data_IF_441716457507
#
_entry.id   IF_441716457507
#
_cell.length_a   1.000
_cell.length_b   1.000
_cell.length_c   1.000
_cell.angle_alpha   90.00
_cell.angle_beta   90.00
_cell.angle_gamma   90.00
#
_symmetry.space_group_name_H-M   'P 1'
#
loop_
_entity.id
_entity.type
_entity.pdbx_description
1 polymer ?
#
# COMPACT_ATOMS: atom_id res chain seq x y z
N UNK A 1 -28.11 43.32 33.89
CA UNK A 1 -26.69 43.46 34.40
C UNK A 1 -25.99 42.74 33.53
N UNK A 2 -24.95 43.62 32.89
CA UNK A 2 -24.00 42.80 31.86
C UNK A 2 -23.03 42.40 32.76
N UNK A 3 -22.62 41.04 32.52
CA UNK A 3 -20.52 40.75 33.18
C UNK A 3 -20.30 40.02 31.84
N UNK A 4 -19.37 40.46 31.37
CA UNK A 4 -18.48 40.56 30.67
C UNK A 4 -17.28 39.69 31.27
N UNK A 5 -16.87 38.98 31.07
CA UNK A 5 -15.50 37.86 31.43
C UNK A 5 -14.55 38.08 30.17
N UNK A 6 -12.99 38.93 30.28
CA UNK A 6 -11.81 39.41 29.38
C UNK A 6 -10.58 38.31 29.60
N UNK A 7 -10.35 37.50 29.00
CA UNK A 7 -9.45 36.99 28.26
C UNK A 7 -8.20 37.67 28.23
N UNK A 8 -7.43 37.31 29.39
CA UNK A 8 -6.01 38.05 29.21
C UNK A 8 -5.06 37.34 28.33
N UNK A 9 -4.23 37.98 27.40
CA UNK A 9 -3.87 37.49 26.42
C UNK A 9 -1.89 38.19 26.78
N UNK A 10 -1.37 36.61 26.87
CA UNK A 10 0.29 37.38 27.54
C UNK A 10 1.32 37.35 25.99
N UNK A 11 1.56 38.55 25.93
CA UNK A 11 2.82 39.09 25.16
C UNK A 11 4.01 38.74 25.53
N UNK A 12 4.91 38.09 24.78
CA UNK A 12 6.24 38.16 25.24
C UNK A 12 7.10 39.21 24.70
N UNK A 13 8.12 39.94 25.64
CA UNK A 13 9.04 40.94 25.85
C UNK A 13 9.94 41.30 24.94
N UNK A 14 9.60 42.16 24.30
CA UNK A 14 11.11 43.08 23.01
C UNK A 14 12.23 44.04 24.18
N UNK A 15 12.99 43.45 23.65
CA UNK A 15 14.30 44.62 23.97
C UNK A 15 14.58 45.06 23.23
N UNK A 16 14.83 46.53 23.15
CA UNK A 16 15.10 47.56 22.25
C UNK A 16 16.49 47.99 23.38
N UNK A 17 17.74 48.30 22.46
CA UNK A 17 18.22 49.52 22.64
C UNK A 17 19.97 49.60 21.44
N UNK A 18 19.69 50.81 21.51
CA UNK A 18 20.31 51.45 19.74
C UNK A 18 21.85 51.54 19.96
N UNK A 19 22.18 51.26 18.91
CA UNK A 19 23.32 51.87 17.77
C UNK A 19 24.34 53.01 18.57
N UNK A 20 25.09 52.30 18.10
CA UNK A 20 26.64 53.54 17.53
C UNK A 20 27.33 53.13 16.59
N UNK A 21 27.99 53.23 15.40
CA UNK A 21 28.52 54.01 14.79
C UNK A 21 30.28 54.00 14.55
N UNK A 22 30.79 53.31 13.19
CA UNK A 22 31.94 53.71 12.50
C UNK A 22 33.35 54.22 13.16
N UNK A 23 34.16 53.36 12.33
CA UNK A 23 34.88 53.49 10.87
C UNK A 23 36.38 53.18 11.21
N UNK A 24 36.97 52.53 9.58
CA UNK A 24 38.55 52.31 9.06
C UNK A 24 39.28 51.43 9.96
N UNK A 25 39.82 50.67 9.08
CA UNK A 25 41.55 50.70 9.11
C UNK A 25 42.19 49.28 8.78
N UNK A 26 42.30 48.94 7.46
CA UNK A 26 43.25 47.71 6.61
C UNK A 26 44.06 46.73 7.25
N UNK A 27 44.45 46.10 6.24
CA UNK A 27 45.16 44.73 5.50
C UNK A 27 44.96 43.10 6.34
N UNK A 28 45.25 42.38 5.70
CA UNK A 28 46.36 42.22 4.73
C UNK A 28 46.17 40.55 4.14
N UNK A 29 46.96 40.05 2.99
CA UNK A 29 46.14 39.20 2.25
C UNK A 29 47.47 37.92 2.08
N UNK A 30 47.22 36.44 1.66
CA UNK A 30 47.80 35.39 1.36
C UNK A 30 48.33 34.25 1.86
N UNK A 31 47.70 33.20 1.71
CA UNK A 31 48.95 32.04 1.20
C UNK A 31 47.66 30.44 1.28
N UNK A 32 48.13 30.17 0.00
CA UNK A 32 47.99 28.64 -0.38
C UNK A 32 47.06 26.95 0.14
N UNK A 33 46.69 26.51 -0.41
CA UNK A 33 46.03 25.34 -0.07
C UNK A 33 47.48 23.83 -0.30
N UNK A 34 47.28 22.56 0.87
CA UNK A 34 47.68 21.40 0.55
C UNK A 34 47.35 20.33 0.42
N UNK A 35 47.68 19.93 -0.97
CA UNK A 35 47.24 18.34 -1.41
C UNK A 35 47.75 17.42 -0.58
N UNK A 36 46.97 16.37 -0.14
CA UNK A 36 47.83 15.12 -0.09
C UNK A 36 47.46 13.81 -0.82
N UNK A 37 48.09 12.57 -1.63
CA UNK A 37 47.95 11.48 -2.46
C UNK A 37 47.86 10.56 -1.75
N UNK A 38 47.14 9.38 -1.91
CA UNK A 38 47.17 8.02 -1.55
C UNK A 38 48.32 7.07 -1.57
N UNK A 39 47.77 5.75 -1.53
CA UNK A 39 48.92 5.02 -1.08
C UNK A 39 47.90 3.36 -1.74
N UNK A 40 49.04 2.84 -3.02
CA UNK A 40 48.55 1.63 -3.78
C UNK A 40 49.66 0.41 -3.35
N UNK A 41 49.22 -0.49 -2.93
CA UNK A 41 50.64 -1.66 -2.72
C UNK A 41 50.87 -2.35 -4.33
N UNK A 42 51.91 -2.16 -4.35
CA UNK A 42 52.64 -3.31 -5.60
C UNK A 42 52.40 -4.52 -5.54
N UNK A 43 51.94 -5.50 -6.44
CA UNK A 43 52.04 -6.82 -6.90
C UNK A 43 53.07 -6.74 -8.07
N UNK A 44 54.11 -7.72 -7.73
CA UNK A 44 55.31 -8.28 -8.23
C UNK A 44 55.02 -9.14 -9.35
N UNK A 45 55.60 -9.09 -10.49
CA UNK A 45 55.36 -10.53 -11.44
C UNK A 45 56.38 -10.98 -11.49
N UNK A 46 56.30 -12.09 -11.08
CA UNK A 46 57.21 -13.46 -11.66
C UNK A 46 56.42 -14.90 -12.21
N UNK A 47 56.90 -15.25 -13.03
CA UNK A 47 56.29 -16.26 -13.81
C UNK A 47 55.96 -17.61 -13.30
N UNK A 48 55.53 -18.37 -13.53
CA UNK A 48 55.37 -19.93 -13.40
C UNK A 48 54.24 -20.77 -13.88
N UNK A 49 54.85 -21.23 -15.56
CA UNK A 49 53.68 -21.82 -16.26
C UNK A 49 53.78 -23.47 -15.39
N UNK A 50 52.55 -23.97 -16.23
CA UNK A 50 52.56 -25.57 -16.55
C UNK A 50 51.28 -26.19 -15.85
N UNK A 51 50.60 -26.53 -16.41
CA UNK A 51 49.67 -27.94 -16.18
C UNK A 51 48.61 -27.96 -15.38
N UNK A 52 47.24 -28.38 -15.76
CA UNK A 52 45.74 -29.15 -15.82
C UNK A 52 46.09 -29.99 -14.68
N UNK A 53 44.66 -30.48 -14.01
CA UNK A 53 44.34 -31.29 -13.43
C UNK A 53 42.57 -31.15 -13.13
N UNK A 54 41.63 -31.96 -13.59
CA UNK A 54 40.17 -31.58 -14.31
C UNK A 54 39.71 -32.29 -12.67
N UNK A 55 39.12 -31.81 -11.89
CA UNK A 55 37.73 -32.19 -11.15
C UNK A 55 36.85 -31.39 -11.29
N UNK A 56 35.20 -32.05 -11.45
CA UNK A 56 33.67 -31.62 -11.65
C UNK A 56 33.33 -30.82 -10.70
N UNK A 57 32.34 -29.92 -10.58
CA UNK A 57 31.44 -29.73 -9.80
C UNK A 57 30.79 -29.08 -11.02
N UNK A 58 29.55 -29.63 -11.78
CA UNK A 58 28.43 -28.57 -12.70
C UNK A 58 27.36 -27.77 -11.49
N UNK A 59 28.03 -26.63 -11.58
CA UNK A 59 26.90 -25.49 -11.19
C UNK A 59 25.85 -25.41 -12.69
N UNK A 60 24.68 -25.58 -12.77
CA UNK A 60 23.49 -25.64 -13.84
C UNK A 60 23.66 -24.24 -13.96
N UNK A 61 23.59 -23.63 -14.68
CA UNK A 61 23.31 -22.12 -15.29
C UNK A 61 21.85 -21.90 -14.75
N UNK A 62 21.64 -20.90 -13.94
CA UNK A 62 19.83 -20.62 -14.06
C UNK A 62 20.15 -19.76 -15.11
N UNK A 63 19.20 -20.32 -16.07
CA UNK A 63 18.19 -19.50 -16.79
C UNK A 63 17.61 -18.24 -16.69
N UNK A 64 18.24 -16.71 -16.76
CA UNK A 64 17.76 -15.72 -16.60
C UNK A 64 16.97 -15.05 -17.99
N UNK A 65 15.34 -15.58 -18.30
CA UNK A 65 14.84 -14.72 -19.07
C UNK A 65 14.72 -13.85 -18.68
N UNK A 66 15.17 -12.62 -19.33
CA UNK A 66 14.99 -11.47 -19.70
C UNK A 66 14.33 -11.47 -20.88
N UNK A 67 12.93 -10.99 -20.86
CA UNK A 67 11.79 -10.72 -21.70
C UNK A 67 12.49 -9.79 -22.38
N UNK A 68 13.24 -8.68 -23.24
CA UNK A 68 13.70 -7.98 -24.38
C UNK A 68 12.66 -8.26 -25.05
N UNK A 69 11.92 -7.05 -25.10
CA UNK A 69 11.19 -6.29 -26.49
C UNK A 69 12.12 -6.15 -27.14
N UNK A 70 11.77 -6.78 -28.38
CA UNK A 70 11.93 -6.49 -29.86
C UNK A 70 12.18 -7.37 -30.82
N UNK A 71 11.73 -7.46 -32.19
CA UNK A 71 11.00 -8.28 -33.16
C UNK A 71 10.61 -9.47 -33.27
N UNK A 72 9.14 -9.25 -32.93
CA UNK A 72 7.87 -9.99 -33.91
C UNK A 72 8.36 -9.60 -35.60
N UNK A 73 9.31 -10.47 -36.78
CA UNK A 73 8.42 -9.72 -38.43
C UNK A 73 7.16 -10.53 -38.49
N UNK A 74 5.99 -9.92 -38.95
CA UNK A 74 5.11 -10.36 -38.73
C UNK A 74 5.16 -11.16 -40.26
N UNK A 75 4.25 -12.31 -40.40
CA UNK A 75 4.11 -12.47 -41.38
C UNK A 75 2.67 -13.01 -41.70
N UNK A 76 2.07 -12.16 -42.74
CA UNK A 76 0.46 -11.59 -42.93
C UNK A 76 0.09 -13.46 -43.16
N UNK A 77 -0.82 -13.86 -42.24
CA UNK A 77 -1.77 -14.88 -42.69
C UNK A 77 -3.38 -14.21 -42.59
N UNK A 78 -3.96 -13.88 -43.82
CA UNK A 78 -5.78 -13.49 -44.01
C UNK A 78 -6.58 -14.33 -43.02
N UNK A 79 -6.78 -14.48 -41.93
CA UNK A 79 -8.34 -15.13 -41.46
C UNK A 79 -9.14 -14.04 -40.46
N UNK A 80 -10.20 -14.20 -40.34
CA UNK A 80 -11.31 -13.53 -39.76
C UNK A 80 -11.32 -13.63 -38.47
N UNK A 81 -10.33 -12.31 -37.92
CA UNK A 81 -10.07 -12.39 -36.09
C UNK A 81 -10.79 -10.63 -35.36
N UNK A 82 -11.73 -10.57 -36.06
CA UNK A 82 -12.35 -9.45 -34.74
C UNK A 82 -12.65 -9.58 -33.57
N UNK A 83 -12.53 -10.91 -32.94
CA UNK A 83 -12.96 -11.60 -31.29
C UNK A 83 -11.76 -12.74 -30.86
N UNK A 84 -10.44 -12.43 -31.48
CA UNK A 84 -9.43 -13.45 -30.97
C UNK A 84 -8.19 -12.42 -30.20
N UNK A 85 -8.41 -11.22 -30.56
CA UNK A 85 -6.88 -10.00 -29.97
C UNK A 85 -7.32 -9.86 -28.15
N UNK A 86 -9.41 -9.71 -27.81
CA UNK A 86 -9.23 -9.47 -26.85
C UNK A 86 -8.72 -9.70 -25.41
N UNK A 87 -8.14 -8.50 -24.60
CA UNK A 87 -7.13 -8.70 -23.26
C UNK A 87 -8.16 -9.33 -22.35
N UNK A 88 -9.24 -9.04 -22.16
CA UNK A 88 -10.29 -9.14 -21.38
C UNK A 88 -11.50 -9.36 -22.08
N UNK A 89 -12.48 -10.31 -21.48
CA UNK A 89 -14.26 -10.20 -21.24
C UNK A 89 -14.49 -9.14 -21.01
N UNK A 90 -16.46 -9.55 -21.69
CA UNK A 90 -17.14 -7.81 -21.36
C UNK A 90 -17.20 -7.84 -19.80
N UNK A 91 -17.66 -9.46 -19.29
CA UNK A 91 -18.05 -9.34 -18.18
C UNK A 91 -16.82 -8.97 -17.17
N UNK A 92 -15.51 -9.38 -17.34
CA UNK A 92 -14.22 -9.14 -16.50
C UNK A 92 -14.01 -6.96 -16.97
N UNK A 93 -14.16 -7.06 -17.75
CA UNK A 93 -14.33 -5.44 -18.32
C UNK A 93 -15.22 -4.57 -17.38
N UNK A 94 -16.12 -4.91 -17.11
CA UNK A 94 -17.40 -4.09 -16.49
C UNK A 94 -16.89 -4.59 -14.77
N UNK A 95 -16.31 -5.82 -14.60
CA UNK A 95 -16.33 -5.90 -13.46
C UNK A 95 -14.93 -5.37 -12.54
N UNK A 96 -13.81 -5.21 -13.30
CA UNK A 96 -12.96 -4.04 -13.67
C UNK A 96 -13.47 -2.71 -12.97
N UNK A 97 -14.22 -2.12 -14.05
CA UNK A 97 -14.62 -0.95 -13.98
C UNK A 97 -15.31 -0.43 -12.99
N UNK A 98 -16.11 -1.50 -12.36
CA UNK A 98 -17.36 -1.39 -11.41
C UNK A 98 -15.99 -1.58 -9.95
N UNK A 99 -15.07 -1.76 -9.65
CA UNK A 99 -14.30 -2.01 -8.60
C UNK A 99 -13.48 -1.23 -8.50
N UNK A 100 -12.79 -0.23 -9.67
CA UNK A 100 -12.29 0.93 -9.56
C UNK A 100 -13.28 2.06 -10.12
N UNK A 101 -14.57 1.86 -10.53
CA UNK A 101 -15.30 3.62 -9.83
C UNK A 101 -15.22 3.45 -8.75
N UNK A 102 -15.87 2.04 -7.78
CA UNK A 102 -16.07 2.07 -6.43
C UNK A 102 -15.31 3.03 -5.85
N UNK A 103 -13.87 2.40 -6.05
CA UNK A 103 -12.63 2.86 -4.93
C UNK A 103 -12.61 4.23 -5.05
N UNK A 104 -12.88 4.83 -6.33
CA UNK A 104 -12.60 6.53 -6.79
C UNK A 104 -13.74 7.57 -5.98
N UNK A 105 -15.15 6.13 -6.29
CA UNK A 105 -16.13 7.44 -5.77
C UNK A 105 -16.19 7.30 -4.25
N UNK A 106 -16.05 6.04 -3.28
CA UNK A 106 -15.88 6.31 -2.45
C UNK A 106 -14.55 6.94 -1.45
N UNK A 107 -13.76 7.46 -1.67
CA UNK A 107 -12.62 8.07 -1.74
C UNK A 107 -12.96 9.46 -1.94
N UNK A 108 -13.42 10.09 -3.04
CA UNK A 108 -13.75 11.41 -3.08
C UNK A 108 -15.00 11.83 -2.40
N UNK A 109 -15.97 10.95 -1.99
CA UNK A 109 -16.59 11.14 -1.16
C UNK A 109 -16.02 11.13 0.44
N UNK A 110 -15.11 10.10 0.82
CA UNK A 110 -14.58 10.04 2.15
C UNK A 110 -13.56 12.02 2.12
N UNK A 111 -13.37 12.05 1.01
CA UNK A 111 -12.25 13.67 1.12
C UNK A 111 -13.92 14.60 1.54
N UNK A 112 -14.81 14.61 0.70
CA UNK A 112 -16.30 15.34 1.28
C UNK A 112 -16.55 15.13 2.62
N UNK A 113 -16.52 14.39 3.09
CA UNK A 113 -16.99 14.12 4.58
C UNK A 113 -16.21 14.84 5.42
N UNK A 114 -14.81 14.28 5.25
CA UNK A 114 -13.82 15.40 5.83
C UNK A 114 -13.99 16.27 6.15
N UNK A 115 -14.00 16.79 5.19
CA UNK A 115 -14.04 18.54 5.03
C UNK A 115 -15.23 19.05 5.52
N UNK A 116 -16.39 18.17 5.68
CA UNK A 116 -17.75 18.57 6.52
C UNK A 116 -17.04 17.86 8.07
N UNK A 117 -16.24 18.01 8.81
CA UNK A 117 -15.87 17.20 9.84
C UNK A 117 -16.80 16.00 10.36
N UNK A 118 -17.23 15.37 9.52
CA UNK A 118 -18.01 13.70 9.62
C UNK A 118 -16.87 12.79 9.68
N UNK A 119 -15.69 12.94 9.80
CA UNK A 119 -14.28 12.00 9.59
C UNK A 119 -13.17 12.78 10.74
N UNK A 120 -12.22 12.10 11.63
CA UNK A 120 -11.67 12.90 12.16
C UNK A 120 -10.28 11.95 12.30
N UNK A 121 -9.08 12.63 12.59
CA UNK A 121 -7.56 12.38 12.60
C UNK A 121 -7.02 12.01 11.11
N UNK A 122 -6.30 10.87 10.93
CA UNK A 122 -5.64 11.05 9.46
C UNK A 122 -6.80 10.08 8.67
N UNK A 123 -6.47 10.17 7.36
CA UNK A 123 -7.21 10.23 6.24
C UNK A 123 -6.04 9.78 5.14
N UNK A 124 -6.32 8.45 4.55
CA UNK A 124 -5.33 8.11 3.48
C UNK A 124 -6.08 7.95 2.39
N UNK A 125 -6.29 8.64 1.21
CA UNK A 125 -6.94 8.22 0.14
C UNK A 125 -6.17 7.65 -1.43
N UNK A 126 -7.08 6.47 -1.31
CA UNK A 126 -6.18 5.57 -2.44
C UNK A 126 -6.36 5.81 -3.86
N UNK A 127 -6.88 7.36 -4.33
CA UNK A 127 -7.72 7.89 -5.62
C UNK A 127 -6.16 8.05 -6.62
N UNK A 128 -6.07 7.40 -7.36
CA UNK A 128 -5.35 7.47 -8.30
C UNK A 128 -4.82 5.70 -8.70
N UNK A 129 -4.55 5.25 -7.68
CA UNK A 129 -4.19 3.74 -7.47
C UNK A 129 -5.13 2.40 -7.97
N UNK A 130 -6.29 2.83 -8.37
CA UNK A 130 -7.40 1.89 -8.60
C UNK A 130 -6.83 0.74 -9.40
N UNK A 131 -5.94 0.91 -10.61
CA UNK A 131 -5.50 -0.05 -11.00
C UNK A 131 -4.77 -1.57 -10.48
N UNK A 132 -4.05 -1.22 -9.45
CA UNK A 132 -3.11 -1.69 -8.43
C UNK A 132 -4.39 -2.88 -7.91
N UNK A 133 -4.87 -2.25 -6.95
CA UNK A 133 -5.88 -2.88 -5.88
C UNK A 133 -6.80 -3.94 -6.82
N UNK A 134 -7.71 -3.09 -7.95
CA UNK A 134 -8.30 -3.90 -8.67
C UNK A 134 -7.66 -5.30 -9.26
N UNK A 135 -6.61 -4.68 -9.77
CA UNK A 135 -5.83 -5.76 -10.92
C UNK A 135 -5.52 -7.44 -10.49
N UNK A 136 -5.04 -6.96 -8.77
CA UNK A 136 -4.81 -7.69 -8.29
C UNK A 136 -5.65 -8.67 -6.93
N UNK A 137 -6.56 -8.05 -6.87
CA UNK A 137 -7.78 -8.55 -5.50
C UNK A 137 -8.65 -9.04 -6.35
N UNK A 138 -9.52 -8.50 -7.21
CA UNK A 138 -10.50 -9.18 -8.23
C UNK A 138 -10.17 -10.16 -9.23
N UNK A 139 -8.89 -11.24 -8.65
CA UNK A 139 -8.06 -12.46 -8.85
C UNK A 139 -8.34 -13.36 -8.06
N UNK A 140 -8.58 -12.67 -6.99
CA UNK A 140 -8.22 -13.84 -5.51
C UNK A 140 -9.54 -14.28 -5.31
N UNK A 141 -9.42 -15.75 -4.61
CA UNK A 141 -10.29 -16.63 -3.98
C UNK A 141 -10.94 -16.12 -2.56
N UNK A 142 -12.04 -16.30 -2.33
CA UNK A 142 -12.51 -15.62 -0.86
C UNK A 142 -11.48 -15.89 0.18
N UNK A 143 -10.72 -17.34 0.59
CA UNK A 143 -9.97 -17.69 1.34
C UNK A 143 -8.67 -17.20 0.92
N UNK A 144 -8.34 -16.38 -0.06
CA UNK A 144 -6.81 -15.82 0.14
C UNK A 144 -7.20 -14.57 1.19
N UNK A 145 -6.18 -14.42 1.30
CA UNK A 145 -5.27 -13.17 2.26
C UNK A 145 -5.06 -12.00 1.20
N UNK A 146 -5.30 -10.96 1.92
CA UNK A 146 -4.84 -9.26 1.94
C UNK A 146 -4.35 -9.03 3.00
N UNK A 147 -3.38 -8.66 3.01
CA UNK A 147 -2.85 -7.19 4.28
C UNK A 147 -2.20 -5.84 3.71
N UNK A 148 -2.68 -4.86 4.28
CA UNK A 148 -2.75 -3.65 3.41
C UNK A 148 -1.73 -2.56 4.43
N UNK A 149 -1.59 -1.43 4.32
CA UNK A 149 -0.78 -0.18 4.48
C UNK A 149 -2.14 0.59 5.48
N UNK A 150 -1.73 1.69 5.76
CA UNK A 150 -3.08 2.87 6.14
C UNK A 150 -3.68 2.95 4.94
N UNK A 151 -3.32 2.56 3.87
CA UNK A 151 -3.98 3.33 2.69
C UNK A 151 -4.99 2.05 2.16
N UNK A 152 -5.64 1.20 2.75
CA UNK A 152 -6.38 0.01 3.07
C UNK A 152 -7.86 0.33 2.51
N UNK A 153 -8.40 1.12 2.49
CA UNK A 153 -9.92 1.73 1.93
C UNK A 153 -10.43 0.64 0.81
N UNK A 154 -9.78 1.15 0.07
CA UNK A 154 -9.94 -0.05 -1.36
C UNK A 154 -10.05 -1.08 -1.57
N UNK A 155 -8.93 -1.39 -0.62
CA UNK A 155 -8.67 -2.76 -0.49
C UNK A 155 -9.32 -3.96 0.41
N UNK A 156 -9.87 -3.36 0.92
CA UNK A 156 -11.31 -3.89 2.14
C UNK A 156 -12.41 -3.52 1.12
N UNK A 157 -12.74 -2.51 0.12
CA UNK A 157 -13.65 -2.41 -0.95
C UNK A 157 -13.51 -3.79 -1.93
N UNK A 158 -12.37 -4.07 -2.45
CA UNK A 158 -12.07 -4.84 -3.53
C UNK A 158 -12.12 -6.22 -2.99
N UNK A 159 -12.19 -6.22 -1.85
CA UNK A 159 -11.62 -7.92 -1.32
C UNK A 159 -13.73 -8.17 -0.97
N UNK A 160 -14.45 -7.01 -0.59
CA UNK A 160 -15.66 -7.02 -0.37
C UNK A 160 -16.41 -6.75 0.99
N UNK A 161 -15.41 -6.26 1.68
CA UNK A 161 -16.13 -5.53 3.13
C UNK A 161 -16.78 -4.42 2.96
N UNK A 162 -18.52 -4.35 3.34
CA UNK A 162 -19.37 -3.19 2.76
C UNK A 162 -18.78 -2.03 2.89
N UNK A 163 -19.40 -1.55 1.85
CA UNK A 163 -19.36 0.19 2.06
C UNK A 163 -19.70 1.15 3.29
N UNK A 164 -20.94 0.41 3.86
CA UNK A 164 -21.20 0.63 4.93
C UNK A 164 -20.56 0.75 6.11
N UNK A 165 -20.12 -0.91 6.16
CA UNK A 165 -18.94 -0.82 7.61
C UNK A 165 -17.71 -0.06 7.29
N UNK A 166 -16.75 0.04 6.06
CA UNK A 166 -15.96 0.48 5.91
C UNK A 166 -16.16 2.62 6.39
N UNK A 167 -17.80 2.68 5.97
CA UNK A 167 -17.84 4.39 5.88
C UNK A 167 -18.13 4.78 7.24
N UNK A 168 -18.74 3.86 8.06
CA UNK A 168 -18.70 3.91 9.42
C UNK A 168 -17.96 3.32 10.08
N UNK A 169 -16.97 2.90 9.93
CA UNK A 169 -15.40 3.21 10.69
C UNK A 169 -14.89 4.03 10.51
N UNK A 170 -14.62 4.53 9.15
CA UNK A 170 -13.97 5.77 8.92
C UNK A 170 -14.84 7.14 10.02
N UNK A 171 -16.07 7.21 10.03
CA UNK A 171 -16.84 7.78 10.84
C UNK A 171 -16.72 7.58 12.38
N UNK A 172 -16.24 6.49 12.99
CA UNK A 172 -15.56 5.89 14.61
C UNK A 172 -16.97 5.34 15.25
N UNK A 173 -17.77 4.54 14.16
CA UNK A 173 -19.52 4.33 14.24
C UNK A 173 -19.03 2.62 15.01
N UNK A 174 -20.20 2.35 15.47
CA UNK A 174 -19.78 1.08 16.43
C UNK A 174 -20.29 -0.23 15.31
N UNK A 175 -20.90 0.10 13.68
CA UNK A 175 -21.31 -0.51 13.39
C UNK A 175 -20.01 -0.55 11.73
N UNK A 176 -18.68 0.30 12.42
CA UNK A 176 -17.82 -0.19 11.47
C UNK A 176 -17.08 -1.53 11.08
N UNK A 177 -16.65 -2.10 10.51
CA UNK A 177 -15.45 -3.09 10.52
C UNK A 177 -15.02 -3.26 11.45
N UNK A 178 -14.44 -2.54 12.24
CA UNK A 178 -13.51 -2.12 13.42
C UNK A 178 -14.24 -1.66 14.59
N UNK A 179 -15.88 -1.65 14.64
CA UNK A 179 -16.64 -1.35 15.60
C UNK A 179 -16.00 0.51 16.12
N UNK A 180 -15.66 0.78 15.22
CA UNK A 180 -14.66 2.63 15.18
C UNK A 180 -13.88 2.57 16.15
N UNK A 181 -13.35 1.34 16.35
CA UNK A 181 -11.94 1.36 17.09
C UNK A 181 -10.34 1.31 16.26
N UNK A 182 -10.50 1.55 14.84
CA UNK A 182 -9.47 1.61 13.72
C UNK A 182 -9.32 2.50 13.34
N UNK A 183 -10.95 3.33 12.73
CA UNK A 183 -10.79 4.31 11.65
C UNK A 183 -10.04 3.80 10.81
N UNK A 184 -9.33 5.31 9.88
CA UNK A 184 -8.99 5.09 8.32
C UNK A 184 -7.55 4.11 8.33
N UNK A 185 -7.00 3.73 9.16
CA UNK A 185 -5.23 3.36 9.12
C UNK A 185 -5.78 1.57 9.42
N UNK A 186 -6.98 1.35 9.74
CA UNK A 186 -7.33 0.41 10.43
C UNK A 186 -8.35 -0.81 10.09
N UNK A 187 -8.47 -1.29 8.79
CA UNK A 187 -9.45 -1.98 8.74
C UNK A 187 -9.78 -3.40 8.56
N UNK A 188 -9.76 -4.17 9.35
CA UNK A 188 -9.76 -5.34 9.22
C UNK A 188 -11.17 -6.33 8.95
N UNK A 189 -11.10 -7.22 8.78
CA UNK A 189 -12.42 -8.14 8.46
C UNK A 189 -11.82 -9.37 8.33
N UNK A 190 -12.47 -10.28 8.83
CA UNK A 190 -12.48 -11.78 9.29
C UNK A 190 -12.92 -12.90 8.29
N UNK A 191 -13.97 -12.16 8.09
CA UNK A 191 -15.09 -12.72 6.82
C UNK A 191 -14.75 -12.74 5.59
N UNK A 192 -13.68 -11.34 5.31
CA UNK A 192 -13.18 -11.57 3.74
C UNK A 192 -11.83 -11.49 3.51
N UNK A 193 -11.52 -12.12 4.60
CA UNK A 193 -9.46 -12.21 5.00
C UNK A 193 -8.96 -10.96 4.36
N UNK A 194 -9.56 -9.90 5.24
CA UNK A 194 -8.49 -8.47 4.92
C UNK A 194 -7.83 -8.74 6.63
N UNK A 195 -6.58 -8.92 6.39
CA UNK A 195 -5.66 -9.27 7.87
C UNK A 195 -5.60 -7.40 8.67
N UNK A 196 -5.84 -6.80 7.64
CA UNK A 196 -5.32 -5.59 8.40
C UNK A 196 -4.62 -4.04 7.61
N UNK A 197 -5.26 -2.87 7.56
CA UNK A 197 -4.60 -1.80 7.62
C UNK A 197 -3.49 -1.94 8.70
N UNK A 198 -2.29 -1.19 8.55
CA UNK A 198 -1.38 -0.76 9.47
C UNK A 198 -0.20 0.48 9.27
N UNK A 199 -0.54 0.91 10.34
CA UNK A 199 0.13 2.33 10.61
C UNK A 199 1.73 2.55 10.52
N UNK A 200 2.45 1.82 11.14
CA UNK A 200 3.73 1.41 11.32
C UNK A 200 4.25 0.90 9.85
N UNK A 201 4.90 1.45 9.44
CA UNK A 201 5.90 1.66 8.20
C UNK A 201 6.59 0.08 7.92
N UNK A 202 5.71 -1.10 7.03
CA UNK A 202 6.55 -2.20 7.37
C UNK A 202 5.60 -3.23 8.48
N UNK A 203 4.78 -2.78 8.92
CA UNK A 203 4.26 -3.94 10.29
C UNK A 203 3.36 -4.93 9.27
N UNK A 204 2.81 -4.82 8.45
CA UNK A 204 1.74 -5.67 7.55
C UNK A 204 2.90 -6.71 6.83
N UNK A 205 3.79 -6.66 6.74
CA UNK A 205 4.79 -7.48 5.63
C UNK A 205 5.22 -8.63 6.80
N UNK A 206 5.69 -8.95 8.00
CA UNK A 206 5.20 -9.91 8.59
C UNK A 206 4.50 -10.31 8.63
N UNK A 207 2.89 -10.19 8.99
CA UNK A 207 2.00 -10.60 9.38
C UNK A 207 1.72 -11.36 8.34
N UNK A 208 1.30 -10.53 6.67
CA UNK A 208 1.33 -11.24 5.36
C UNK A 208 2.39 -12.73 5.02
N UNK A 209 3.43 -12.25 5.93
CA UNK A 209 4.41 -13.87 5.90
C UNK A 209 4.04 -15.00 6.70
N UNK A 210 3.43 -14.06 8.12
CA UNK A 210 3.09 -15.32 8.34
C UNK A 210 2.07 -16.36 8.14
N UNK A 211 1.03 -15.27 7.48
CA UNK A 211 -0.14 -15.99 6.66
C UNK A 211 -0.13 -16.67 5.73
N UNK A 212 0.79 -16.62 4.56
CA UNK A 212 1.62 -17.36 3.68
C UNK A 212 2.08 -18.51 4.17
N UNK A 213 2.92 -18.16 5.18
CA UNK A 213 3.41 -19.76 6.06
C UNK A 213 2.10 -20.69 6.30
N UNK A 214 0.95 -19.77 7.17
CA UNK A 214 -0.18 -20.80 7.58
C UNK A 214 -0.60 -21.61 6.73
N UNK A 215 -0.72 -20.82 4.95
CA UNK A 215 -1.29 -21.90 3.72
C UNK A 215 -0.26 -22.92 3.83
N UNK A 216 0.73 -22.80 4.14
CA UNK A 216 2.15 -23.97 3.79
C UNK A 216 1.97 -25.11 4.43
N UNK A 217 1.68 -24.63 5.66
CA UNK A 217 1.70 -25.17 7.20
C UNK A 217 0.25 -26.17 6.93
N UNK A 218 -0.57 -25.57 6.93
CA UNK A 218 -2.19 -26.36 6.26
C UNK A 218 -1.68 -27.85 5.54
N UNK A 219 -1.61 -27.29 4.36
CA UNK A 219 -0.59 -27.89 3.00
C UNK A 219 -0.14 -28.97 3.77
N UNK A 220 1.33 -29.15 3.93
CA UNK A 220 2.39 -29.81 3.88
C UNK A 220 2.41 -30.47 5.49
N UNK A 221 2.04 -29.67 6.51
CA UNK A 221 1.92 -30.43 7.97
C UNK A 221 0.46 -30.92 8.28
N UNK A 222 -0.94 -30.31 8.24
CA UNK A 222 -1.70 -30.84 8.39
C UNK A 222 -2.53 -31.90 6.97
N UNK A 223 -1.77 -31.53 6.24
CA UNK A 223 -2.43 -32.63 5.00
C UNK A 223 -3.76 -32.07 4.29
N UNK A 224 -4.26 -30.56 4.73
CA UNK A 224 -5.57 -29.89 4.19
C UNK A 224 -5.09 -29.65 3.20
N UNK A 225 -6.53 -30.06 2.07
CA UNK A 225 -6.18 -29.25 1.06
C UNK A 225 -6.49 -27.60 0.83
N UNK A 226 -5.68 -27.44 1.02
CA UNK A 226 -4.90 -25.44 1.00
C UNK A 226 -4.43 -25.04 0.09
N UNK A 227 -4.77 -24.13 -0.98
CA UNK A 227 -4.10 -23.65 -1.64
C UNK A 227 -4.45 -22.06 -1.99
N UNK A 228 -4.41 -21.46 -0.65
CA UNK A 228 -4.40 -19.94 -0.27
C UNK A 228 -3.33 -19.25 -0.56
N UNK A 229 -3.20 -18.05 -1.35
CA UNK A 229 -2.69 -17.54 -1.87
C UNK A 229 -2.68 -16.22 -1.03
N UNK A 230 -1.44 -15.31 -0.25
CA UNK A 230 -1.38 -13.89 0.75
C UNK A 230 -0.79 -12.56 -0.37
N UNK A 231 -1.50 -11.68 -0.48
CA UNK A 231 -1.01 -10.28 -1.45
C UNK A 231 -0.84 -9.40 -0.17
N UNK A 232 0.71 -8.72 -0.49
CA UNK A 232 0.79 -7.76 0.72
C UNK A 232 1.09 -7.12 0.16
N UNK A 233 0.62 -6.16 0.65
CA UNK A 233 0.37 -4.40 -0.41
C UNK A 233 1.48 -3.34 0.54
N UNK A 234 2.35 -2.65 0.18
CA UNK A 234 2.87 -1.79 0.85
C UNK A 234 3.38 -0.87 -0.69
N UNK A 235 3.99 0.65 -0.12
CA UNK A 235 4.66 1.01 -0.60
C UNK A 235 5.70 1.38 -0.96
N UNK A 236 6.55 2.04 -1.84
CA UNK A 236 8.37 2.72 -2.31
C UNK A 236 8.62 2.59 -1.24
N UNK A 237 8.28 3.96 -0.50
CA UNK A 237 9.53 4.44 1.23
C UNK A 237 9.46 2.70 2.20
N UNK A 238 8.74 1.96 1.83
CA UNK A 238 8.80 0.49 2.89
C UNK A 238 9.67 0.05 2.64
N UNK A 239 10.05 -0.39 1.12
CA UNK A 239 11.05 -0.73 0.69
C UNK A 239 12.45 -0.90 1.14
N UNK A 240 12.83 -0.03 2.53
CA UNK A 240 13.98 0.71 2.80
C UNK A 240 13.98 0.35 4.37
N UNK A 241 12.67 -0.56 4.70
CA UNK A 241 13.00 -1.00 6.29
C UNK A 241 13.48 -2.54 6.23
N UNK A 242 14.23 -2.70 7.35
CA UNK A 242 14.98 -3.46 7.55
C UNK A 242 13.80 -5.36 7.43
N UNK A 243 12.93 -5.25 7.71
CA UNK A 243 12.10 -6.06 8.16
C UNK A 243 11.52 -6.53 6.60
N UNK A 244 11.38 -5.65 5.38
CA UNK A 244 10.98 -5.79 4.30
C UNK A 244 12.37 -7.24 3.51
N UNK A 245 13.71 -6.88 3.55
CA UNK A 245 14.91 -8.09 3.52
C UNK A 245 14.29 -9.10 4.36
N UNK A 246 13.90 -9.52 5.59
CA UNK A 246 14.28 -10.50 6.36
C UNK A 246 13.21 -11.24 5.87
N UNK A 247 11.76 -10.35 5.45
CA UNK A 247 10.27 -10.94 4.85
C UNK A 247 10.68 -11.78 3.52
N UNK A 248 11.28 -11.14 2.84
CA UNK A 248 11.60 -11.49 1.52
C UNK A 248 12.55 -13.13 1.39
N UNK A 249 13.55 -12.49 2.15
CA UNK A 249 14.65 -13.77 2.37
C UNK A 249 13.85 -15.29 2.90
N UNK A 250 12.90 -15.15 3.94
CA UNK A 250 11.97 -16.40 4.38
C UNK A 250 11.15 -16.75 3.45
N UNK A 251 10.62 -15.46 3.07
CA UNK A 251 9.61 -16.39 1.48
C UNK A 251 10.46 -16.63 0.85
N UNK A 252 11.28 -16.72 -0.17
CA UNK A 252 12.08 -17.18 -0.74
C UNK A 252 12.46 -18.54 -0.47
N UNK A 253 12.99 -19.05 1.08
CA UNK A 253 13.75 -20.21 1.50
C UNK A 253 12.38 -21.07 1.84
N UNK A 254 11.05 -20.67 2.27
CA UNK A 254 10.06 -21.64 2.64
C UNK A 254 8.93 -21.69 1.60
N UNK A 255 9.87 -20.85 0.00
CA UNK A 255 8.61 -21.20 -0.94
C UNK A 255 7.66 -20.62 -1.13
N UNK A 256 6.91 -19.45 -0.10
CA UNK A 256 5.81 -19.22 0.29
C UNK A 256 4.80 -18.56 -0.79
N UNK A 257 3.09 -19.00 -0.44
CA UNK A 257 2.33 -18.73 -1.20
C UNK A 257 1.87 -17.39 -1.50
N UNK A 258 3.25 -16.25 -1.49
CA UNK A 258 2.53 -14.99 -0.92
C UNK A 258 3.11 -14.00 -2.44
N UNK A 259 2.27 -12.96 -2.83
CA UNK A 259 2.90 -12.07 -3.69
C UNK A 259 3.11 -10.65 -3.09
N UNK A 260 4.33 -9.99 -3.56
CA UNK A 260 4.93 -8.48 -2.43
C UNK A 260 4.31 -7.49 -3.59
N UNK A 261 3.65 -6.52 -3.24
CA UNK A 261 3.06 -5.84 -4.22
C UNK A 261 3.23 -4.60 -3.73
N UNK A 262 4.19 -3.77 -4.64
CA UNK A 262 4.46 -2.69 -4.58
C UNK A 262 4.13 -1.30 -4.83
N UNK A 263 3.69 -0.54 -4.31
CA UNK A 263 2.84 0.37 -4.88
C UNK A 263 3.40 1.77 -5.10
N UNK A 264 4.27 1.79 -5.78
CA UNK A 264 5.20 2.73 -5.99
C UNK A 264 4.65 3.87 -6.44
N UNK A 265 4.00 4.56 -5.82
CA UNK A 265 3.44 6.17 -6.01
C UNK A 265 4.65 7.52 -6.55
N UNK A 266 5.41 6.94 -5.98
CA UNK A 266 6.80 8.09 -6.23
C UNK A 266 7.44 8.72 -5.46
N UNK A 267 6.08 8.71 -3.64
CA UNK A 267 6.30 9.29 -3.28
C UNK A 267 6.20 9.13 -1.59
N UNK A 268 6.95 8.70 -0.81
CA UNK A 268 6.77 8.44 0.82
C UNK A 268 6.67 9.73 1.97
N UNK A 269 5.15 9.91 2.11
CA UNK A 269 4.88 11.33 2.29
C UNK A 269 5.54 12.81 1.87
N UNK A 270 6.40 13.19 2.10
CA UNK A 270 7.66 13.80 1.36
C UNK A 270 8.83 14.17 0.40
N UNK A 271 9.16 12.61 1.02
CA UNK A 271 10.20 12.23 0.44
C UNK A 271 10.41 11.62 -1.18
N UNK A 272 10.43 12.09 -2.09
CA UNK A 272 10.64 11.55 -3.56
C UNK A 272 11.54 10.39 -3.55
N UNK A 273 11.18 9.39 -4.25
CA UNK A 273 11.38 7.93 -4.71
C UNK A 273 13.12 7.65 -4.98
N UNK A 274 13.39 8.72 -6.16
CA UNK A 274 15.13 8.49 -6.09
C UNK A 274 15.42 9.68 -5.53
N UNK A 275 15.29 9.87 -4.42
CA UNK A 275 16.07 10.16 -3.67
C UNK A 275 15.84 9.27 -2.48
N UNK A 276 15.22 8.79 -1.90
CA UNK A 276 14.87 7.55 -0.83
C UNK A 276 15.68 6.38 -0.71
N UNK A 277 16.51 5.79 -1.60
CA UNK A 277 16.85 4.85 -2.09
C UNK A 277 18.30 4.64 -2.67
N UNK A 278 19.43 4.00 -2.31
CA UNK A 278 20.22 3.96 -3.51
C UNK A 278 20.04 3.36 -5.43
N UNK A 279 19.36 1.87 -5.15
CA UNK A 279 18.46 1.75 -5.77
C UNK A 279 17.17 1.97 -6.29
N UNK A 280 16.46 2.68 -7.23
CA UNK A 280 14.98 3.12 -7.33
C UNK A 280 14.19 2.05 -7.92
N UNK A 281 14.73 1.29 -8.93
CA UNK A 281 14.46 0.11 -9.33
C UNK A 281 13.82 -1.25 -8.26
N UNK A 282 12.85 -1.30 -7.21
CA UNK A 282 12.80 -2.13 -6.39
C UNK A 282 12.43 -3.41 -6.44
N UNK A 283 11.71 -3.56 -8.30
CA UNK A 283 11.79 -5.23 -8.54
C UNK A 283 12.96 -5.94 -8.46
N UNK A 284 14.00 -4.97 -8.95
CA UNK A 284 15.46 -5.87 -8.99
C UNK A 284 15.95 -6.60 -7.79
N UNK A 285 15.43 -5.84 -5.80
CA UNK A 285 15.47 -6.29 -5.02
C UNK A 285 15.14 -7.95 -5.24
N UNK A 286 13.83 -8.08 -5.56
CA UNK A 286 13.59 -9.93 -5.43
C UNK A 286 14.55 -10.66 -5.89
N UNK A 287 15.42 -10.77 -7.18
CA UNK A 287 16.51 -11.41 -7.81
C UNK A 287 17.31 -11.75 -6.58
N UNK A 288 18.15 -10.95 -6.12
CA UNK A 288 18.97 -10.91 -4.96
C UNK A 288 18.67 -12.53 -3.81
N UNK A 289 17.20 -12.20 -3.60
CA UNK A 289 16.52 -13.70 -3.03
C UNK A 289 16.70 -14.64 -3.53
N UNK A 290 16.61 -14.88 -5.17
CA UNK A 290 16.33 -16.09 -5.73
C UNK A 290 14.69 -15.92 -5.70
N UNK A 291 14.24 -15.11 -5.81
CA UNK A 291 12.41 -14.85 -6.37
C UNK A 291 12.53 -13.77 -7.50
N UNK A 292 11.59 -14.22 -8.58
CA UNK A 292 11.05 -13.50 -9.54
C UNK A 292 10.26 -11.60 -8.81
N UNK A 293 11.17 -10.85 -10.01
CA UNK A 293 11.09 -9.25 -9.42
C UNK A 293 10.36 -8.97 -11.13
N UNK A 294 9.24 -8.21 -10.84
CA UNK A 294 8.36 -7.48 -11.97
C UNK A 294 8.07 -6.33 -11.91
N UNK A 295 8.18 -5.78 -12.85
CA UNK A 295 8.21 -3.76 -12.70
C UNK A 295 6.94 -4.01 -13.63
N UNK A 296 5.36 -3.05 -13.63
CA UNK A 296 4.66 -3.18 -14.48
C UNK A 296 4.05 -1.26 -14.23
N UNK A 297 3.50 -1.06 -15.39
CA UNK A 297 2.34 0.15 -15.27
C UNK A 297 1.08 -0.09 -14.39
N UNK A 298 1.41 0.39 -13.14
CA UNK A 298 0.82 0.42 -11.83
C UNK A 298 -0.96 1.38 -12.46
N UNK A 299 -0.87 2.39 -13.44
CA UNK A 299 -1.98 2.99 -14.35
C UNK A 299 -2.83 2.54 -15.36
N UNK A 300 -2.18 1.19 -15.45
CA UNK A 300 -2.72 0.18 -16.83
C UNK A 300 -3.64 -1.32 -16.11
N UNK A 301 -4.52 -1.22 -15.44
CA UNK A 301 -5.44 -2.39 -15.34
C UNK A 301 -5.39 -3.38 -15.71
N UNK A 302 -4.65 -3.46 -17.17
CA UNK A 302 -5.02 -4.82 -17.70
C UNK A 302 -3.33 -5.35 -17.80
N UNK A 303 -2.53 -4.55 -17.72
CA UNK A 303 -1.12 -5.07 -17.86
C UNK A 303 -0.55 -5.41 -16.29
N UNK A 304 -1.66 -4.81 -14.75
CA UNK A 304 -1.16 -5.08 -13.71
C UNK A 304 -2.55 -6.66 -13.35
N UNK A 305 -3.33 -7.10 -14.24
CA UNK A 305 -3.99 -8.19 -14.33
C UNK A 305 -3.11 -9.14 -15.20
N UNK A 306 -2.62 -8.67 -16.25
CA UNK A 306 -1.67 -10.02 -16.71
C UNK A 306 -0.62 -10.50 -15.50
N UNK A 307 0.01 -9.52 -15.00
CA UNK A 307 1.08 -9.76 -14.03
C UNK A 307 0.43 -10.52 -12.84
N UNK A 308 -0.47 -9.74 -12.39
CA UNK A 308 -1.33 -10.84 -10.91
C UNK A 308 -1.68 -12.23 -11.15
N UNK A 309 -2.30 -12.47 -12.65
CA UNK A 309 -2.80 -13.76 -12.85
C UNK A 309 -1.36 -14.70 -12.93
N UNK A 310 -0.32 -13.90 -13.23
CA UNK A 310 0.80 -14.74 -13.39
C UNK A 310 1.64 -14.95 -11.37
N UNK A 311 1.61 -14.20 -11.17
CA UNK A 311 2.16 -13.96 -9.38
C UNK A 311 1.45 -14.78 -8.87
N UNK A 312 -0.17 -14.85 -8.80
CA UNK A 312 -0.54 -15.24 -7.61
C UNK A 312 -1.30 -17.05 -8.34
N UNK A 313 -0.81 -17.10 -9.62
CA UNK A 313 -0.81 -18.78 -9.90
C UNK A 313 0.47 -19.43 -9.52
N UNK A 314 1.71 -18.52 -9.89
CA UNK A 314 2.90 -19.32 -8.91
C UNK A 314 3.51 -19.38 -7.59
N UNK A 315 2.66 -18.43 -6.55
CA UNK A 315 2.34 -18.65 -5.70
C UNK A 315 1.36 -19.97 -5.05
N UNK A 316 0.18 -19.84 -5.83
CA UNK A 316 -0.68 -21.18 -5.56
C UNK A 316 -0.14 -22.57 -6.24
N UNK A 317 0.55 -22.60 -7.00
CA UNK A 317 1.24 -24.08 -7.10
C UNK A 317 2.49 -24.02 -6.54
N UNK A 318 2.68 -23.34 -5.86
CA UNK A 318 3.95 -23.59 -4.37
C UNK A 318 5.31 -23.21 -5.11
N UNK A 319 5.45 -22.13 -6.47
CA UNK A 319 6.71 -22.05 -6.81
C UNK A 319 7.48 -21.16 -6.20
N UNK A 320 6.85 -20.25 -4.98
CA UNK A 320 7.67 -19.39 -4.32
C UNK A 320 6.79 -18.14 -4.73
N UNK A 321 7.85 -17.07 -3.50
CA UNK A 321 7.12 -15.91 -4.04
C UNK A 321 7.60 -14.89 -5.54
N UNK A 322 6.60 -13.74 -5.33
CA UNK A 322 7.23 -12.77 -6.63
C UNK A 322 7.05 -11.59 -5.94
N UNK A 323 8.05 -10.77 -6.56
CA UNK A 323 8.09 -9.38 -5.73
C UNK A 323 7.56 -8.52 -7.04
N UNK A 324 6.24 -7.14 -7.29
CA UNK A 324 5.84 -6.89 -8.05
C UNK A 324 5.68 -5.38 -7.60
N UNK A 325 6.55 -4.42 -8.46
CA UNK A 325 6.39 -3.06 -8.18
C UNK A 325 5.57 -2.72 -9.02
N UNK A 326 4.62 -1.78 -9.02
CA UNK A 326 3.20 -0.84 -9.85
C UNK A 326 3.84 -0.12 -9.25
N UNK A 327 4.46 1.11 -10.56
CA UNK A 327 4.64 2.47 -10.87
C UNK A 327 3.41 3.28 -11.33
N UNK A 328 2.64 3.76 -10.18
CA UNK A 328 1.44 4.44 -9.90
C UNK A 328 1.31 5.55 -9.74
N UNK A 329 0.20 6.71 -9.30
CA UNK A 329 0.32 8.05 -8.66
C UNK A 329 -0.85 7.74 -7.66
N UNK A 330 -0.54 8.61 -6.38
CA UNK A 330 -2.28 9.10 -5.77
C UNK A 330 -2.19 10.73 -6.14
N UNK A 331 -3.37 10.73 -6.23
CA UNK A 331 -3.14 12.03 -7.22
C UNK A 331 -3.78 13.31 -5.86
N UNK A 332 -3.93 12.78 -4.25
CA UNK A 332 -3.82 13.76 -3.65
C UNK A 332 -2.57 13.67 -2.38
N UNK A 333 -2.73 14.43 -1.83
CA UNK A 333 -1.16 14.79 -0.82
C UNK A 333 -1.45 13.28 -0.24
N UNK A 334 -0.23 12.77 1.11
CA UNK A 334 -0.08 12.06 1.66
C UNK A 334 -1.26 11.36 2.57
N UNK A 335 -1.98 12.46 2.93
CA UNK A 335 -3.11 12.68 4.12
C UNK A 335 -4.17 13.58 3.61
N UNK A 336 -5.16 14.00 3.44
CA UNK A 336 -5.87 14.77 3.52
C UNK A 336 -5.34 16.29 4.39
N UNK A 337 -4.23 16.37 5.10
CA UNK A 337 -4.03 17.04 6.18
C UNK A 337 -2.73 17.78 5.56
N UNK A 338 -1.86 16.77 4.16
CA UNK A 338 -0.64 17.12 3.74
C UNK A 338 -1.42 17.81 2.08
N UNK A 339 -0.93 19.28 2.20
CA UNK A 339 -1.56 20.41 1.61
C UNK A 339 -1.04 20.11 -0.17
N UNK A 340 0.18 19.08 -0.36
CA UNK A 340 0.51 18.47 -1.21
C UNK A 340 1.60 19.18 -2.14
N UNK A 341 2.50 20.22 -1.44
CA UNK A 341 3.21 21.51 -1.82
C UNK A 341 4.73 20.79 -2.52
N UNK A 342 4.87 19.72 -2.10
CA UNK A 342 6.51 19.39 -2.60
C UNK A 342 6.85 18.61 -4.03
N UNK A 343 5.17 18.53 -4.75
CA UNK A 343 5.44 17.52 -6.01
C UNK A 343 5.18 18.86 -7.35
N UNK A 344 5.70 18.11 -8.25
CA UNK A 344 5.67 19.04 -9.46
C UNK A 344 4.44 18.91 -9.64
N UNK A 345 3.69 20.29 -10.41
CA UNK A 345 2.61 20.95 -10.88
C UNK A 345 2.95 19.50 -12.13
N UNK A 346 3.75 20.07 -12.55
CA UNK A 346 4.09 19.61 -14.56
C UNK A 346 3.28 17.89 -14.11
N UNK A 347 4.46 16.93 -12.76
CA UNK A 347 4.25 15.74 -13.05
C UNK A 347 2.99 15.36 -12.89
N UNK A 348 2.06 16.38 -11.37
CA UNK A 348 0.76 15.68 -11.08
C UNK A 348 0.18 15.86 -12.17
N UNK A 349 0.04 16.73 -12.78
CA UNK A 349 -0.64 16.98 -14.17
C UNK A 349 -0.39 15.94 -15.69
N UNK A 350 0.91 15.07 -15.68
CA UNK A 350 1.19 14.10 -16.34
C UNK A 350 0.61 12.70 -15.91
N UNK A 351 0.22 12.37 -14.84
CA UNK A 351 -0.40 11.15 -14.35
C UNK A 351 -1.68 11.67 -14.06
N UNK A 352 -2.67 12.61 -14.25
CA UNK A 352 -3.68 12.81 -14.08
C UNK A 352 -4.47 12.82 -15.68
N UNK A 353 -3.33 12.57 -16.68
CA UNK A 353 -3.82 12.68 -18.04
C UNK A 353 -4.07 10.94 -18.20
N UNK A 354 -3.45 10.38 -17.22
CA UNK A 354 -2.92 8.56 -17.49
C UNK A 354 -4.07 7.81 -16.45
N UNK A 355 -5.17 8.52 -15.67
CA UNK A 355 -6.13 8.16 -15.46
C UNK A 355 -6.73 6.52 -15.41
N UNK A 356 -6.47 5.56 -14.31
CA UNK A 356 -6.58 4.24 -14.73
C UNK A 356 -8.18 4.08 -15.23
N UNK A 357 -9.22 4.28 -14.86
CA UNK A 357 -10.72 4.67 -14.77
C UNK A 357 -10.56 5.17 -16.09
N UNK A 358 -10.30 6.21 -16.66
CA UNK A 358 -10.25 6.62 -18.03
C UNK A 358 -9.93 5.73 -19.10
N UNK A 359 -8.81 5.02 -18.98
CA UNK A 359 -7.66 4.52 -19.87
C UNK A 359 -8.63 3.19 -19.92
N UNK A 360 -9.33 2.35 -18.67
CA UNK A 360 -10.14 1.43 -18.93
C UNK A 360 -11.37 1.49 -20.19
N UNK A 361 -12.02 2.85 -19.24
CA UNK A 361 -13.39 3.04 -20.36
C UNK A 361 -13.11 3.36 -21.58
N UNK A 362 -11.88 3.90 -22.40
CA UNK A 362 -11.39 3.88 -22.93
C UNK A 362 -11.33 2.39 -23.96
N UNK A 363 -10.62 2.25 -23.12
CA UNK A 363 -10.57 0.25 -24.12
C UNK A 363 -11.51 -0.53 -24.06
N UNK A 364 -12.62 -0.24 -23.07
CA UNK A 364 -13.96 -0.98 -23.49
C UNK A 364 -14.81 -0.35 -24.28
N UNK A 365 -14.73 0.76 -24.80
CA UNK A 365 -15.36 1.42 -25.92
C UNK A 365 -14.45 1.27 -27.17
N UNK A 366 -13.42 1.45 -27.46
CA UNK A 366 -12.50 0.82 -28.76
C UNK A 366 -12.73 -0.30 -29.30
N UNK A 367 -12.96 -1.17 -28.11
CA UNK A 367 -13.34 -3.03 -28.43
C UNK A 367 -14.69 -3.16 -28.13
N UNK A 368 -15.46 -2.61 -28.24
CA UNK A 368 -17.13 -2.06 -28.01
C UNK A 368 -17.70 -3.50 -27.06
N UNK A 369 -16.50 -3.49 -25.90
CA UNK A 369 -17.59 -4.41 -24.69
C UNK A 369 -18.35 -4.15 -24.08
N UNK A 370 -19.00 -3.14 -23.68
CA UNK A 370 -19.70 -2.99 -23.07
C UNK A 370 -19.96 -1.55 -23.92
N UNK A 371 -21.32 -0.46 -23.99
CA UNK A 371 -22.21 0.34 -24.23
C UNK A 371 -21.61 1.40 -23.02
N UNK A 372 -21.83 2.63 -23.37
CA UNK A 372 -21.62 3.92 -22.68
C UNK A 372 -22.91 4.18 -21.43
N UNK A 373 -23.73 3.59 -21.95
CA UNK A 373 -25.30 3.39 -21.12
C UNK A 373 -24.82 2.06 -19.92
N UNK A 374 -24.53 0.97 -19.95
CA UNK A 374 -23.84 0.49 -19.12
C UNK A 374 -22.76 0.70 -18.47
N UNK A 375 -21.87 1.42 -18.64
CA UNK A 375 -21.01 1.91 -18.02
C UNK A 375 -21.77 3.39 -16.86
N UNK A 376 -22.35 4.08 -17.56
CA UNK A 376 -23.11 4.74 -17.09
C UNK A 376 -24.51 4.77 -15.79
N UNK A 377 -24.49 3.42 -15.59
CA UNK A 377 -25.90 2.36 -14.78
C UNK A 377 -24.60 1.85 -13.92
N UNK A 378 -23.64 2.02 -14.23
CA UNK A 378 -22.49 1.20 -13.17
C UNK A 378 -22.05 2.30 -12.29
N UNK A 379 -22.16 3.61 -13.01
CA UNK A 379 -21.51 4.40 -12.47
C UNK A 379 -22.15 5.20 -11.26
N UNK A 380 -24.06 5.41 -11.91
CA UNK A 380 -25.33 5.60 -10.99
C UNK A 380 -25.22 4.66 -9.61
N UNK A 381 -24.86 3.73 -10.06
CA UNK A 381 -24.96 2.44 -9.17
C UNK A 381 -24.33 2.84 -7.93
N UNK A 382 -22.91 2.74 -8.11
CA UNK A 382 -22.19 3.17 -7.24
C UNK A 382 -22.38 4.50 -6.67
N UNK A 383 -22.68 5.64 -7.15
CA UNK A 383 -22.84 7.20 -6.56
C UNK A 383 -23.93 6.65 -5.41
N UNK A 384 -25.23 6.08 -6.12
CA UNK A 384 -26.33 5.51 -4.50
C UNK A 384 -25.76 4.77 -3.72
N UNK A 385 -24.77 4.07 -4.23
CA UNK A 385 -24.14 2.64 -2.61
C UNK A 385 -23.06 3.82 -2.20
N UNK A 386 -22.56 4.56 -2.65
CA UNK A 386 -21.75 5.14 -1.86
C UNK A 386 -22.52 6.77 -0.50
N UNK A 387 -23.92 6.99 -1.32
CA UNK A 387 -23.98 8.02 -0.44
C UNK A 387 -25.65 7.62 0.24
N UNK A 388 -25.68 5.89 0.29
CA UNK A 388 -26.15 4.71 1.50
C UNK A 388 -24.88 5.03 2.55
N UNK A 389 -23.97 4.51 2.15
CA UNK A 389 -23.14 4.19 3.00
C UNK A 389 -22.86 5.12 3.92
N UNK A 390 -22.86 6.89 3.51
CA UNK A 390 -22.87 8.03 4.30
C UNK A 390 -23.79 7.74 5.41
N UNK A 391 -25.29 7.76 4.64
CA UNK A 391 -26.70 8.00 5.45
C UNK A 391 -26.73 6.90 6.49
N UNK A 392 -26.02 5.96 6.31
CA UNK A 392 -25.72 4.81 7.17
C UNK A 392 -25.20 4.59 8.58
N UNK A 393 -23.83 5.63 8.35
CA UNK A 393 -22.55 6.19 8.72
C UNK A 393 -23.13 6.74 9.72
N UNK A 394 -23.82 8.09 9.08
CA UNK A 394 -23.85 9.09 9.90
C UNK A 394 -25.13 8.55 10.97
N UNK A 395 -26.42 7.59 10.83
CA UNK A 395 -27.36 7.00 11.27
C UNK A 395 -27.22 6.30 12.28
N UNK A 396 -25.97 5.60 11.67
CA UNK A 396 -25.30 5.07 13.29
C UNK A 396 -25.01 4.92 14.30
N UNK A 397 -25.05 4.78 15.80
CA UNK A 397 -24.53 4.94 16.69
C UNK A 397 -23.27 5.00 16.93
N UNK A 398 -22.60 5.64 17.71
CA UNK A 398 -21.30 5.85 18.45
C UNK A 398 -21.16 4.65 19.51
N UNK A 399 -20.01 4.01 19.19
CA UNK A 399 -19.40 3.67 20.49
C UNK A 399 -19.79 4.09 21.78
N UNK A 400 -20.11 3.04 22.59
CA UNK A 400 -20.58 2.99 24.03
C UNK A 400 -19.31 3.01 24.87
N UNK A 401 -19.49 3.99 25.97
CA UNK A 401 -17.85 3.99 27.10
C UNK A 401 -17.36 2.74 27.22
N UNK A 402 -18.32 1.65 27.43
CA UNK A 402 -18.06 0.46 28.05
C UNK A 402 -17.24 -0.17 27.11
N UNK A 403 -17.41 -0.33 25.70
CA UNK A 403 -16.65 -0.73 24.84
C UNK A 403 -15.25 -0.35 24.66
N UNK A 404 -14.62 1.07 25.53
CA UNK A 404 -13.12 1.10 25.36
C UNK A 404 -12.28 0.21 26.08
N UNK A 405 -12.78 -0.95 27.47
CA UNK A 405 -12.20 -2.03 27.20
C UNK A 405 -12.11 -2.63 26.88
N UNK A 406 -13.17 -3.20 25.97
CA UNK A 406 -13.37 -4.51 24.94
C UNK A 406 -12.75 -4.78 24.45
N UNK A 407 -11.87 -6.24 24.06
CA UNK A 407 -11.04 -7.01 22.99
C UNK A 407 -9.47 -6.15 23.35
N UNK A 408 -9.34 -5.55 24.52
CA UNK A 408 -8.17 -5.22 24.79
C UNK A 408 -7.62 -6.78 25.23
N UNK A 409 -7.90 -7.77 25.88
CA UNK A 409 -7.42 -9.12 25.87
C UNK A 409 -8.77 -10.10 25.51
N UNK A 410 -8.54 -11.09 24.48
CA UNK A 410 -9.57 -12.20 24.34
C UNK A 410 -10.33 -12.75 25.54
N UNK A 411 -9.56 -12.81 26.72
CA UNK A 411 -10.20 -13.10 27.97
C UNK A 411 -10.06 -11.93 28.52
N UNK A 412 -11.01 -11.47 29.07
CA UNK A 412 -11.02 -10.22 30.23
C UNK A 412 -10.31 -10.53 31.11
N UNK A 413 -10.36 -11.41 31.88
CA UNK A 413 -9.30 -11.62 32.92
C UNK A 413 -8.23 -11.77 32.93
N UNK A 414 -7.48 -11.28 31.92
CA UNK A 414 -5.60 -10.79 31.07
C UNK A 414 -5.69 -9.20 32.05
N UNK A 415 -6.76 -9.01 32.36
CA UNK A 415 -6.63 -7.29 33.38
C UNK A 415 -6.32 -7.89 34.30
N UNK A 416 -6.04 -9.02 35.46
CA UNK A 416 -5.60 -9.30 36.52
C UNK A 416 -6.47 -9.52 37.80
N UNK A 417 -5.78 -9.36 38.81
CA UNK A 417 -6.47 -9.64 40.02
C UNK A 417 -6.79 -7.80 40.69
N UNK A 418 -7.62 -7.42 41.55
CA UNK A 418 -7.75 -6.03 42.15
C UNK A 418 -7.21 -6.49 43.15
N UNK A 419 -6.80 -5.51 44.25
CA UNK A 419 -6.90 -5.76 45.35
C UNK A 419 -7.69 -6.06 46.66
N UNK A 420 -8.84 -6.63 46.31
CA UNK A 420 -10.14 -7.10 46.76
C UNK A 420 -9.91 -8.77 46.55
N UNK A 421 -9.24 -9.05 45.69
CA UNK A 421 -9.19 -10.41 45.32
C UNK A 421 -10.04 -11.31 44.22
N UNK A 422 -10.83 -9.75 43.23
CA UNK A 422 -11.16 -10.10 42.19
C UNK A 422 -11.02 -9.58 41.07
N UNK A 423 -11.44 -10.64 39.68
CA UNK A 423 -11.02 -10.09 38.81
C UNK A 423 -11.14 -8.49 38.43
N UNK A 424 -10.53 -7.87 37.95
CA UNK A 424 -10.34 -6.23 37.48
C UNK A 424 -11.63 -5.71 36.54
N UNK A 425 -11.91 -6.70 35.65
CA UNK A 425 -13.18 -6.83 34.84
C UNK A 425 -14.36 -6.84 35.92
N UNK A 426 -14.21 -7.51 36.72
CA UNK A 426 -15.83 -7.54 38.03
C UNK A 426 -15.93 -6.56 38.76
N UNK A 427 -15.22 -5.68 39.00
CA UNK A 427 -15.46 -4.28 39.06
C UNK A 427 -16.31 -3.30 38.58
N UNK A 428 -17.53 -3.27 39.04
CA UNK A 428 -18.59 -2.29 38.77
C UNK A 428 -17.53 -1.01 38.43
N UNK A 429 -16.54 -0.41 38.40
CA UNK A 429 -16.20 0.93 38.68
C UNK A 429 -14.40 0.52 37.87
N UNK A 430 -14.67 -0.59 36.77
CA UNK A 430 -12.96 -0.51 36.39
C UNK A 430 -13.19 0.04 34.73
N UNK A 431 -14.84 0.29 34.32
CA UNK A 431 -14.84 0.73 33.18
C UNK A 431 -15.33 2.54 33.41
N UNK A 432 -14.97 2.71 34.82
CA UNK A 432 -15.59 4.09 35.24
C UNK A 432 -14.10 4.95 35.30
N UNK A 433 -12.63 4.93 35.40
CA UNK A 433 -11.51 5.36 35.22
C UNK A 433 -10.44 4.80 34.21
N UNK A 434 -9.80 5.39 33.04
CA UNK A 434 -8.94 6.71 33.68
C UNK A 434 -9.27 7.96 32.48
N UNK A 435 -10.09 7.54 31.15
CA UNK A 435 -10.32 8.57 30.12
C UNK A 435 -11.50 9.82 30.91
N UNK A 436 -11.00 10.81 31.77
CA UNK A 436 -12.14 11.68 31.59
C UNK A 436 -11.42 11.92 30.46
N UNK A 437 -12.75 12.17 29.35
CA UNK A 437 -12.63 13.03 28.19
C UNK A 437 -13.04 14.19 28.37
#
# INVERSE_FOLDING_TARGET
MACSATAQIIQPLSINSARSVDNSGACTKILSPSSFLGSTPRINKKLFAVNKSISSLARRPTIVFAVSSDVVKEKKLKSNSSLSNLLITKEEGLELYEDMYLGRAFEDMCAQMYYRGKMFGFVHLYNGQEAVSTGFIKLLKKEDCVVSTYRDHVHSLSKGVPAREVMSELFGKTTGCCRGQGGSMHMFSKEHNVLGGFAFIGEGIPVATGAAFTSKYKREVFKEDCDEVTLAFFGDGTCNNGQFFECLNMAALWKLPIVFVVENNLWAIGMSHVRATSDPQIWKKGPAFGMPGVHVDGMDVLKVREVAKEAIGRARRGEGPTLVECETYRFRGHSLADPDELRDPAEKAHYATRDPITALKKYIAENKLASEAELKAIDKKIDELVEDAVEFADRSPVPARNQLLENVFADPRGFGIGPDGKYRCEDPKFTEGTAQV
#
